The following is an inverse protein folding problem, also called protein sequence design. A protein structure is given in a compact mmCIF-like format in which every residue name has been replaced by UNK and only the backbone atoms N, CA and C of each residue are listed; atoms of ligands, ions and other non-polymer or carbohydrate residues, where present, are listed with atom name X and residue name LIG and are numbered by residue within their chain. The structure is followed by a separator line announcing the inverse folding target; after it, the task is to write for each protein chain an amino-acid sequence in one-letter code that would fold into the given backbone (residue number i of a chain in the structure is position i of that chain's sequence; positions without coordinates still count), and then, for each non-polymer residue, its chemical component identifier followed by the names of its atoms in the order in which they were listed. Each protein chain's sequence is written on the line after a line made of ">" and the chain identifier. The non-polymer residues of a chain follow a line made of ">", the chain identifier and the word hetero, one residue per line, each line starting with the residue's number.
data_IF_396242905416
#
_entry.id   IF_396242905416
#
_cell.length_a   1.000
_cell.length_b   1.000
_cell.length_c   1.000
_cell.angle_alpha   90.00
_cell.angle_beta   90.00
_cell.angle_gamma   90.00
#
_symmetry.space_group_name_H-M   'P 1'
#
loop_
_entity.id
_entity.type
_entity.pdbx_description
1 polymer ?
#
# COMPACT_ATOMS: atom_id res chain seq x y z
N UNK A 1 -21.46 8.75 16.23
CA UNK A 1 -20.70 7.82 15.71
C UNK A 1 -19.47 7.39 16.03
N UNK A 2 -18.64 6.45 16.61
CA UNK A 2 -17.22 6.17 16.77
C UNK A 2 -16.68 5.99 15.61
N UNK A 3 -15.49 6.86 14.74
CA UNK A 3 -14.83 6.38 13.55
C UNK A 3 -14.17 4.58 13.67
N UNK A 4 -14.23 3.71 12.24
CA UNK A 4 -13.43 2.39 12.26
C UNK A 4 -12.70 2.58 11.28
N UNK A 5 -11.80 1.75 11.59
CA UNK A 5 -10.51 2.02 10.32
C UNK A 5 -10.29 0.29 9.94
N UNK A 6 -10.12 0.06 8.76
CA UNK A 6 -9.64 -1.56 8.46
C UNK A 6 -7.95 -1.17 7.83
N UNK A 7 -7.08 -2.35 8.01
CA UNK A 7 -6.23 -2.12 7.70
C UNK A 7 -5.65 -3.06 6.83
N UNK A 8 -5.30 -2.67 5.65
CA UNK A 8 -5.36 -3.89 4.44
C UNK A 8 -3.39 -3.99 4.22
N UNK A 9 -2.87 -5.33 3.97
CA UNK A 9 -1.98 -5.06 3.44
C UNK A 9 -2.04 -5.67 1.98
N UNK A 10 -1.11 -5.07 1.27
CA UNK A 10 -0.88 -5.31 -0.21
C UNK A 10 -0.02 -4.92 -0.64
N UNK A 11 0.69 -5.97 -1.35
CA UNK A 11 1.65 -6.86 -1.78
C UNK A 11 1.99 -6.77 -3.02
N UNK A 12 2.67 -5.53 -3.63
CA UNK A 12 2.89 -4.80 -4.67
C UNK A 12 4.09 -4.89 -5.40
N UNK A 13 4.50 -4.82 -6.79
CA UNK A 13 5.55 -4.41 -7.64
C UNK A 13 5.10 -2.62 -8.05
N UNK A 14 5.82 -2.13 -7.35
CA UNK A 14 5.41 -0.88 -7.56
C UNK A 14 5.78 -0.42 -9.23
N UNK A 15 6.58 -0.95 -10.13
CA UNK A 15 6.51 -1.04 -11.17
C UNK A 15 5.58 -1.46 -12.46
N UNK A 16 4.82 -2.78 -12.10
CA UNK A 16 4.26 -3.22 -13.00
C UNK A 16 2.90 -3.12 -12.88
N UNK A 17 2.43 -3.38 -11.08
CA UNK A 17 1.47 -3.53 -10.62
C UNK A 17 0.26 -2.28 -10.17
N UNK A 18 0.57 -1.31 -10.97
CA UNK A 18 -0.36 -0.14 -10.78
C UNK A 18 -1.96 -0.20 -11.22
N UNK A 19 -2.08 -1.18 -11.89
CA UNK A 19 -3.64 -2.07 -12.49
C UNK A 19 -3.97 -2.18 -11.52
N UNK A 20 -3.32 -3.36 -10.49
CA UNK A 20 -4.07 -4.50 -9.58
C UNK A 20 -3.98 -3.40 -8.64
N UNK A 21 -3.32 -2.59 -7.83
CA UNK A 21 -3.41 -1.58 -6.89
C UNK A 21 -4.95 -0.81 -7.42
N UNK A 22 -4.80 0.03 -8.58
CA UNK A 22 -6.04 0.47 -8.98
C UNK A 22 -7.79 -0.73 -8.88
N UNK A 23 -7.38 -1.58 -9.24
CA UNK A 23 -8.49 -2.70 -8.95
C UNK A 23 -8.77 -2.78 -7.60
N UNK A 24 -7.71 -2.93 -6.38
CA UNK A 24 -7.79 -3.08 -5.22
C UNK A 24 -8.41 -1.73 -4.47
N UNK A 25 -8.35 -0.43 -4.60
CA UNK A 25 -8.73 0.48 -4.14
C UNK A 25 -10.08 1.02 -5.02
N UNK A 26 -10.48 0.27 -6.12
CA UNK A 26 -12.08 0.62 -6.60
C UNK A 26 -12.68 -0.72 -5.83
N UNK A 27 -12.32 -1.59 -5.13
CA UNK A 27 -12.84 -2.86 -4.63
C UNK A 27 -13.85 -2.29 -2.96
N UNK A 28 -12.88 -1.15 -2.84
CA UNK A 28 -12.75 -0.85 -0.94
C UNK A 28 -14.52 0.30 -1.23
N UNK A 29 -15.30 -0.29 0.11
CA UNK A 29 -16.37 0.40 0.91
C UNK A 29 -16.32 1.29 1.25
N UNK A 30 -15.07 1.91 1.73
CA UNK A 30 -15.12 3.13 2.65
C UNK A 30 -13.97 4.00 1.72
N UNK A 31 -13.31 5.14 2.95
CA UNK A 31 -12.64 5.86 2.25
C UNK A 31 -11.19 5.87 2.38
N UNK A 32 -10.45 5.79 1.49
CA UNK A 32 -8.94 5.18 1.31
C UNK A 32 -8.32 6.97 2.57
N UNK A 33 -7.79 6.69 3.33
CA UNK A 33 -7.04 7.94 4.32
C UNK A 33 -6.01 7.90 4.51
N UNK A 34 -4.59 6.80 4.17
CA UNK A 34 -3.50 6.44 4.08
C UNK A 34 -3.25 5.27 3.30
N UNK A 35 -2.21 5.48 2.43
CA UNK A 35 -1.14 4.60 1.68
C UNK A 35 -0.02 4.89 2.46
N UNK A 36 0.42 3.59 3.27
CA UNK A 36 2.10 3.46 4.01
C UNK A 36 2.50 2.59 3.10
N UNK A 37 4.16 3.22 2.94
CA UNK A 37 5.23 2.09 1.83
C UNK A 37 5.64 1.40 3.22
N UNK A 38 5.77 0.12 3.51
CA UNK A 38 6.76 -0.65 3.89
C UNK A 38 8.32 -1.06 2.78
N UNK A 39 8.60 -0.51 3.72
CA UNK A 39 10.20 -0.43 3.37
C UNK A 39 11.82 -1.10 3.43
N UNK A 40 12.25 -1.71 3.21
CA UNK A 40 14.17 -2.60 3.87
C UNK A 40 14.74 -1.81 2.27
N UNK A 41 15.98 -1.43 3.65
CA UNK A 41 16.86 -0.70 2.82
C UNK A 41 17.79 -2.11 2.12
N UNK A 42 18.12 -1.99 0.88
CA UNK A 42 19.04 -2.80 0.16
C UNK A 42 19.77 -2.29 0.02
N UNK A 43 21.08 -3.09 -0.87
CA UNK A 43 22.29 -2.89 -1.70
C UNK A 43 22.04 -2.90 -2.74
N UNK A 44 22.26 -2.15 -3.69
CA UNK A 44 22.52 -2.60 -5.49
C UNK A 44 23.57 -2.39 -5.83
N UNK A 45 23.48 -2.80 -7.04
CA UNK A 45 24.81 -2.22 -7.85
C UNK A 45 25.24 -0.70 -8.28
N UNK A 46 24.36 -0.07 -7.89
CA UNK A 46 24.73 1.57 -8.09
C UNK A 46 24.49 2.07 -6.69
N UNK A 47 24.82 1.03 -5.38
CA UNK A 47 25.11 1.67 -4.48
C UNK A 47 23.28 1.37 -3.51
N UNK A 48 22.89 2.61 -2.39
CA UNK A 48 22.15 2.07 -1.57
C UNK A 48 20.97 2.46 -2.57
N UNK A 49 19.93 1.36 -2.12
CA UNK A 49 18.49 1.22 -2.37
C UNK A 49 17.70 1.24 -1.11
N UNK A 50 16.13 1.56 -2.02
CA UNK A 50 15.01 0.88 -1.03
C UNK A 50 14.26 -0.30 -2.22
N UNK A 51 13.94 -1.29 -1.31
CA UNK A 51 12.75 -2.23 -1.70
C UNK A 51 11.62 -1.58 -1.04
N UNK A 52 10.26 -1.55 -1.59
CA UNK A 52 9.15 -1.67 -1.09
C UNK A 52 8.28 -3.26 -1.31
N UNK A 53 8.53 -3.45 -0.12
CA UNK A 53 7.91 -4.86 0.42
C UNK A 53 6.40 -5.25 -0.43
N UNK A 54 5.12 -4.17 0.74
CA UNK A 54 4.25 -4.14 0.52
C UNK A 54 3.77 -2.40 1.08
N UNK A 55 2.39 -2.14 0.73
CA UNK A 55 1.53 -1.19 1.01
C UNK A 55 0.65 -1.32 1.90
N UNK A 56 0.74 -0.98 3.42
CA UNK A 56 -0.39 -0.45 4.29
C UNK A 56 -1.33 0.24 3.73
N UNK A 57 -3.03 -0.17 3.08
CA UNK A 57 -3.89 0.99 2.72
C UNK A 57 -4.76 0.78 4.20
N UNK A 58 -5.09 2.53 4.24
CA UNK A 58 -6.23 2.33 5.66
C UNK A 58 -7.34 3.07 5.24
N UNK A 59 -7.82 2.20 5.45
CA UNK A 59 -9.63 2.40 4.32
C UNK A 59 -10.61 2.45 5.86
N UNK A 60 -11.19 3.95 5.66
CA UNK A 60 -12.34 4.08 6.80
C UNK A 60 -13.45 3.43 6.64
N UNK A 61 -13.99 3.08 6.66
CA UNK A 61 -15.62 1.78 6.54
C UNK A 61 -16.56 2.43 7.67
N UNK A 62 -16.78 3.74 8.63
CA UNK A 62 -17.66 4.40 9.11
C UNK A 62 -16.88 5.42 10.25
#
# INVERSE_FOLDING_TARGET
>A
MKARYRVHRFDIKMASDQSKLEQFLNSLEGEVVAIIPNVTPKFTAGGMGANVDFLLIVEKTS
#
